data_IF_088093899370
#
_entry.id   IF_088093899370
#
_cell.length_a   1.000
_cell.length_b   1.000
_cell.length_c   1.000
_cell.angle_alpha   90.00
_cell.angle_beta   90.00
_cell.angle_gamma   90.00
#
_symmetry.space_group_name_H-M   'P 1'
#
loop_
_entity.id
_entity.type
_entity.pdbx_description
1 polymer ?
#
# COMPACT_ATOMS: atom_id res chain seq x y z
N UNK A 1 6.25 1.92 14.29
CA UNK A 1 5.36 2.59 13.44
C UNK A 1 6.26 3.47 12.26
N UNK A 2 7.26 4.27 12.54
CA UNK A 2 7.65 5.44 11.86
C UNK A 2 8.37 4.58 10.75
N UNK A 3 8.65 3.08 10.87
CA UNK A 3 9.31 2.57 9.86
C UNK A 3 8.28 1.96 8.70
N UNK A 4 7.10 1.89 9.10
CA UNK A 4 5.90 1.76 7.63
C UNK A 4 6.13 3.09 6.76
N UNK A 5 5.91 4.05 7.34
CA UNK A 5 5.82 5.84 6.66
C UNK A 5 7.40 5.06 5.49
N UNK A 6 8.10 4.99 5.99
CA UNK A 6 9.45 5.12 5.09
C UNK A 6 9.38 3.89 4.08
N UNK A 7 8.39 2.91 4.22
CA UNK A 7 7.96 1.80 3.30
C UNK A 7 7.52 2.63 2.28
N UNK A 8 6.44 3.37 2.55
CA UNK A 8 5.19 3.60 1.67
C UNK A 8 6.67 5.02 0.59
N UNK A 9 7.39 5.51 1.17
CA UNK A 9 7.87 6.93 0.97
C UNK A 9 8.82 6.45 -0.32
N UNK A 10 9.48 5.25 -0.51
CA UNK A 10 10.53 4.72 -1.13
C UNK A 10 10.54 3.80 -2.52
N UNK A 11 9.16 3.27 -1.79
CA UNK A 11 8.75 2.21 -4.02
C UNK A 11 8.30 3.17 -4.76
N UNK A 12 9.12 3.53 -5.43
CA UNK A 12 9.66 4.63 -7.00
C UNK A 12 9.33 3.24 -8.05
N UNK A 13 9.08 1.46 -7.34
CA UNK A 13 9.26 0.41 -8.23
C UNK A 13 7.52 -0.33 -8.96
N UNK A 14 6.77 0.38 -8.06
CA UNK A 14 5.38 -0.30 -8.12
C UNK A 14 4.35 0.36 -8.97
N UNK A 15 3.33 -0.39 -8.96
CA UNK A 15 2.23 0.16 -10.17
C UNK A 15 1.72 1.28 -9.36
N UNK A 16 1.06 2.19 -9.99
CA UNK A 16 0.32 3.42 -9.10
C UNK A 16 -0.41 3.01 -8.02
N UNK A 17 -1.38 3.60 -6.89
CA UNK A 17 -2.38 3.14 -6.38
C UNK A 17 -3.52 3.04 -6.76
N UNK A 18 -3.57 3.98 -7.82
CA UNK A 18 -4.77 3.87 -8.64
C UNK A 18 -5.11 3.08 -9.64
N UNK A 19 -3.98 2.36 -10.34
CA UNK A 19 -4.05 1.29 -11.08
C UNK A 19 -3.83 0.21 -10.91
N UNK A 20 -3.21 0.05 -9.49
CA UNK A 20 -3.41 -1.39 -8.74
C UNK A 20 -4.90 -1.50 -7.62
N UNK A 21 -5.51 -0.48 -7.51
CA UNK A 21 -6.83 -0.33 -7.35
C UNK A 21 -8.01 -0.47 -8.51
N UNK A 22 -7.94 0.21 -9.87
CA UNK A 22 -8.02 -0.37 -11.10
C UNK A 22 -8.21 -1.92 -10.95
N UNK A 23 -7.28 -2.37 -11.21
CA UNK A 23 -7.18 -3.92 -11.26
C UNK A 23 -7.88 -4.81 -10.86
N UNK A 24 -7.64 -4.25 -8.93
CA UNK A 24 -8.71 -4.94 -8.11
C UNK A 24 -9.78 -4.97 -8.26
N UNK A 25 -10.69 -3.72 -8.54
CA UNK A 25 -12.05 -3.35 -9.17
C UNK A 25 -12.37 -3.73 -10.35
N UNK A 26 -11.93 -3.73 -11.08
CA UNK A 26 -11.66 -4.99 -12.69
C UNK A 26 -12.07 -6.18 -12.26
N UNK A 27 -11.39 -6.78 -11.86
CA UNK A 27 -11.34 -8.09 -11.16
C UNK A 27 -12.61 -8.55 -10.52
N UNK A 28 -12.75 -7.38 -9.57
CA UNK A 28 -14.45 -7.44 -8.45
C UNK A 28 -15.63 -7.47 -9.61
N UNK A 29 -15.37 -6.81 -10.56
CA UNK A 29 -16.76 -6.19 -11.34
C UNK A 29 -16.87 -8.12 -12.60
N UNK A 30 -15.64 -8.15 -12.64
CA UNK A 30 -15.64 -9.75 -13.66
C UNK A 30 -16.42 -10.57 -12.52
N UNK A 31 -16.13 -10.55 -11.75
CA UNK A 31 -16.64 -11.58 -10.72
C UNK A 31 -18.09 -11.20 -10.34
N UNK A 32 -18.72 -10.28 -10.34
CA UNK A 32 -20.17 -9.76 -10.11
C UNK A 32 -21.18 -9.73 -11.88
N UNK A 33 -20.43 -10.13 -13.04
CA UNK A 33 -20.94 -10.74 -14.56
C UNK A 33 -20.75 -11.96 -14.06
N UNK A 34 -20.07 -12.77 -13.50
CA UNK A 34 -20.26 -13.93 -13.47
C UNK A 34 -21.00 -14.52 -12.99
N UNK A 35 -22.16 -16.00 -13.62
CA UNK A 35 -23.13 -16.39 -13.24
C UNK A 35 -22.84 -17.92 -12.41
N UNK A 36 -23.81 -18.40 -11.88
CA UNK A 36 -23.90 -19.31 -10.75
C UNK A 36 -23.12 -19.77 -9.52
N UNK A 37 -23.45 -20.47 -8.82
CA UNK A 37 -23.32 -20.94 -7.26
C UNK A 37 -21.97 -20.84 -6.93
N UNK A 38 -21.11 -21.24 -7.53
CA UNK A 38 -19.85 -21.13 -6.82
C UNK A 38 -19.44 -19.64 -7.05
N UNK A 39 -20.09 -19.29 -8.59
CA UNK A 39 -19.35 -17.24 -8.47
C UNK A 39 -20.04 -15.98 -7.43
N UNK A 40 -21.28 -16.69 -7.04
CA UNK A 40 -22.32 -16.26 -5.80
C UNK A 40 -21.70 -16.26 -4.32
N UNK A 41 -20.61 -17.53 -3.99
CA UNK A 41 -20.17 -17.59 -2.95
C UNK A 41 -18.59 -16.70 -2.79
N UNK A 42 -18.05 -16.79 -4.01
CA UNK A 42 -16.45 -16.33 -4.08
C UNK A 42 -16.96 -14.29 -3.95
N UNK A 43 -18.33 -13.96 -4.49
CA UNK A 43 -18.14 -12.98 -4.71
C UNK A 43 -19.07 -12.20 -3.21
N UNK A 44 -19.60 -12.80 -2.41
CA UNK A 44 -19.82 -12.92 -0.91
C UNK A 44 -18.78 -12.57 -0.21
N UNK A 45 -17.74 -13.45 -0.46
CA UNK A 45 -16.41 -13.88 0.50
C UNK A 45 -15.82 -12.53 -0.18
N UNK A 46 -15.59 -12.08 -1.13
CA UNK A 46 -14.95 -11.25 -1.47
C UNK A 46 -15.69 -9.84 -0.94
N UNK A 47 -16.49 -9.86 -0.71
CA UNK A 47 -17.37 -8.25 -0.40
C UNK A 47 -17.20 -8.56 1.05
N UNK A 48 -17.15 -10.11 1.82
CA UNK A 48 -16.56 -9.61 3.20
C UNK A 48 -15.71 -9.25 3.61
N UNK A 49 -14.34 -9.75 2.67
CA UNK A 49 -12.94 -9.40 3.18
C UNK A 49 -12.92 -7.98 2.74
N UNK A 50 -13.74 -7.06 2.15
CA UNK A 50 -13.34 -5.73 1.69
C UNK A 50 -13.94 -5.12 2.99
N UNK A 51 -15.41 -5.61 3.44
CA UNK A 51 -16.01 -4.75 4.11
C UNK A 51 -15.28 -4.68 5.51
N UNK A 52 -14.33 -5.81 5.81
CA UNK A 52 -13.69 -5.94 6.92
C UNK A 52 -12.48 -5.64 7.08
N UNK A 53 -11.37 -5.23 5.83
CA UNK A 53 -10.45 -5.01 5.80
C UNK A 53 -10.56 -2.86 5.63
N UNK A 54 -10.35 -2.43 7.22
CA UNK A 54 -10.36 -0.89 6.83
C UNK A 54 -9.29 -0.51 6.27
N UNK A 55 -8.10 -1.49 6.14
CA UNK A 55 -6.86 -0.10 5.25
C UNK A 55 -7.58 -0.55 3.72
N UNK A 56 -7.80 -1.35 2.98
CA UNK A 56 -8.83 -1.65 1.86
C UNK A 56 -9.67 -0.04 1.70
N UNK A 57 -10.69 0.64 2.35
CA UNK A 57 -11.32 1.47 2.61
C UNK A 57 -10.39 2.72 2.68
N UNK A 58 -9.26 2.50 3.56
CA UNK A 58 -8.15 4.14 3.53
C UNK A 58 -7.93 4.66 2.43
N UNK A 59 -7.04 2.89 2.12
CA UNK A 59 -6.51 3.58 0.52
C UNK A 59 -7.18 3.65 -0.86
N UNK A 60 -8.28 3.32 -0.20
CA UNK A 60 -9.52 3.94 -1.23
C UNK A 60 -10.06 5.11 -1.55
N UNK A 61 -9.56 5.90 0.13
CA UNK A 61 -9.53 7.46 0.14
C UNK A 61 -8.67 8.19 -0.40
N UNK A 62 -7.49 7.67 0.19
CA UNK A 62 -5.99 8.32 -0.37
C UNK A 62 -6.19 8.37 -2.35
N UNK A 63 -6.79 7.30 -2.64
CA UNK A 63 -6.84 7.00 -4.08
C UNK A 63 -7.54 8.45 -4.61
N UNK A 64 -8.83 8.58 -3.66
CA UNK A 64 -9.86 9.85 -4.06
C UNK A 64 -9.10 10.96 -4.35
N UNK A 65 -8.36 11.40 -3.31
CA UNK A 65 -7.79 12.36 -2.81
C UNK A 65 -6.51 12.90 -4.52
N UNK A 66 -5.74 11.44 -4.51
CA UNK A 66 -5.19 11.59 -5.69
C UNK A 66 -5.46 12.14 -6.58
N UNK A 67 -6.97 11.39 -7.31
CA UNK A 67 -7.59 11.61 -8.31
C UNK A 67 -8.37 13.12 -8.29
N UNK A 68 -7.90 13.79 -7.44
CA UNK A 68 -8.85 15.02 -7.36
C UNK A 68 -10.45 14.91 -6.42
N UNK A 69 -11.17 13.39 -7.21
CA UNK A 69 -12.09 13.27 -6.31
C UNK A 69 -13.34 13.75 -5.55
N UNK A 70 -12.20 13.95 -4.76
CA UNK A 70 -12.56 13.81 -2.58
C UNK A 70 -11.94 14.70 -2.39
N UNK A 71 -11.68 16.39 -1.89
CA UNK A 71 -11.22 17.37 -1.58
C UNK A 71 -11.31 17.15 -0.23
N UNK A 72 -12.07 17.04 0.60
CA UNK A 72 -12.27 16.82 2.01
C UNK A 72 -12.25 15.41 2.77
N UNK A 73 -12.03 14.52 2.28
CA UNK A 73 -12.15 13.16 2.56
C UNK A 73 -10.58 13.03 4.38
N UNK A 74 -11.38 13.16 5.19
CA UNK A 74 -10.03 12.97 6.29
C UNK A 74 -9.73 11.18 6.42
N UNK A 75 -8.03 11.31 6.07
CA UNK A 75 -7.68 9.92 6.18
C UNK A 75 -7.31 10.56 7.81
N UNK A 76 -7.28 9.93 8.64
CA UNK A 76 -6.72 9.78 10.81
C UNK A 76 -5.78 9.65 10.71
N UNK A 77 -5.06 8.58 9.79
CA UNK A 77 -3.46 8.45 10.25
C UNK A 77 -2.71 8.99 9.78
N UNK A 78 -3.16 9.69 8.90
CA UNK A 78 -2.10 11.03 7.40
C UNK A 78 -2.28 12.48 7.67
N UNK A 79 -1.06 13.25 7.74
CA UNK A 79 -1.11 14.55 7.31
C UNK A 79 -1.30 14.45 5.83
N UNK A 80 -1.48 16.03 5.46
CA UNK A 80 -1.50 16.28 3.73
C UNK A 80 -0.30 15.80 2.83
N UNK A 81 0.90 16.03 3.45
CA UNK A 81 2.21 15.77 3.43
C UNK A 81 2.51 14.13 3.01
N UNK A 82 1.99 13.65 3.91
CA UNK A 82 2.17 11.96 3.98
C UNK A 82 1.41 11.47 2.66
N UNK A 83 -0.12 12.07 2.43
CA UNK A 83 -0.57 11.40 1.53
C UNK A 83 0.07 11.68 -0.12
N UNK A 84 0.74 12.70 -0.36
CA UNK A 84 1.36 12.95 -1.27
C UNK A 84 2.23 11.66 -1.62
N UNK A 85 3.20 11.75 -0.71
CA UNK A 85 3.80 9.94 -0.73
C UNK A 85 2.96 8.80 -1.51
N UNK A 86 1.63 8.48 -0.89
CA UNK A 86 1.12 7.38 -1.26
C UNK A 86 0.89 6.87 -2.29
N UNK A 87 1.07 7.90 -3.75
CA UNK A 87 0.91 7.61 -4.78
C UNK A 87 1.25 6.01 -5.25
N UNK A 88 2.49 5.44 -4.49
CA UNK A 88 2.72 4.21 -4.97
C UNK A 88 2.97 3.43 -3.70
N UNK A 89 1.81 3.24 -2.66
CA UNK A 89 0.93 2.58 -1.69
C UNK A 89 0.98 1.44 -2.08
N UNK A 90 1.95 0.40 -1.25
CA UNK A 90 1.64 -1.35 -1.68
C UNK A 90 -0.10 -1.20 -1.35
N UNK A 91 -0.40 -2.22 -1.73
CA UNK A 91 -2.28 -2.96 -1.91
C UNK A 91 -2.33 -4.34 -1.51
N UNK A 92 -0.67 -4.81 -1.51
CA UNK A 92 -0.88 -6.27 -1.26
C UNK A 92 0.47 -6.57 -0.10
N UNK A 93 0.14 -8.17 0.94
CA UNK A 93 0.61 -8.20 2.04
C UNK A 93 2.21 -8.74 1.51
N UNK A 94 2.29 -9.04 0.41
CA UNK A 94 3.40 -9.15 -0.47
C UNK A 94 4.59 -8.21 -0.99
N UNK A 95 4.46 -7.21 -1.67
CA UNK A 95 5.00 -6.13 -1.69
C UNK A 95 5.79 -5.46 -0.67
N UNK A 96 4.54 -5.28 0.49
CA UNK A 96 5.53 -5.10 1.98
C UNK A 96 6.30 -6.67 2.49
N UNK A 97 6.03 -7.37 2.47
CA UNK A 97 7.26 -8.42 2.75
C UNK A 97 8.60 -8.51 2.14
N UNK A 98 8.45 -8.34 0.71
CA UNK A 98 9.32 -8.19 -0.26
C UNK A 98 10.18 -7.05 0.03
N UNK A 99 9.62 -5.81 0.69
CA UNK A 99 10.36 -4.46 1.34
C UNK A 99 11.04 -4.65 2.89
N UNK A 100 10.45 -5.39 3.17
CA UNK A 100 11.22 -6.20 5.12
C UNK A 100 12.21 -6.95 4.47
N UNK A 101 11.97 -7.83 3.21
CA UNK A 101 13.10 -8.68 3.22
C UNK A 101 14.56 -8.23 2.45
N UNK A 102 14.35 -7.07 1.84
CA UNK A 102 15.53 -6.64 1.05
C UNK A 102 16.40 -5.65 2.21
N UNK A 103 15.39 -5.19 3.39
CA UNK A 103 16.20 -4.59 4.76
C UNK A 103 16.12 -5.08 5.74
N UNK A 104 15.89 -6.49 5.51
CA UNK A 104 16.09 -7.64 6.59
C UNK A 104 17.75 -7.50 7.08
N UNK A 105 18.79 -7.09 6.68
CA UNK A 105 19.95 -6.74 7.08
C UNK A 105 19.80 -5.75 8.25
N UNK A 106 18.52 -4.39 7.92
CA UNK A 106 19.06 -3.35 8.96
C UNK A 106 17.95 -3.77 10.02
N UNK A 107 16.71 -4.11 9.64
CA UNK A 107 15.76 -3.95 10.91
C UNK A 107 15.84 -5.02 11.48
N UNK A 108 17.04 -5.83 10.88
CA UNK A 108 17.56 -7.45 12.18
C UNK A 108 18.49 -6.64 13.40
N UNK A 109 17.55 -6.88 14.63
CA UNK A 109 18.44 -6.54 15.97
C UNK A 109 19.51 -6.42 15.53
N UNK A 110 20.17 -5.69 16.25
CA UNK A 110 21.87 -5.98 16.74
C UNK A 110 23.17 -5.97 15.97
N UNK A 111 22.88 -5.70 14.33
CA UNK A 111 23.37 -5.64 13.71
C UNK A 111 24.20 -3.83 13.10
N UNK A 112 23.45 -2.86 13.10
CA UNK A 112 23.57 -1.86 13.24
C UNK A 112 22.79 -0.78 13.98
N UNK A 113 23.52 0.17 14.51
CA UNK A 113 22.87 1.05 15.49
C UNK A 113 22.70 2.43 14.49
N UNK A 114 21.50 2.32 13.87
CA UNK A 114 21.66 3.87 12.78
C UNK A 114 20.40 4.73 13.82
N UNK A 115 20.76 5.94 14.18
CA UNK A 115 19.94 6.80 14.37
C UNK A 115 19.19 7.22 12.84
N UNK A 116 17.97 8.01 13.15
CA UNK A 116 16.86 8.12 12.23
C UNK A 116 17.45 8.75 10.98
N UNK A 117 18.30 9.86 11.03
CA UNK A 117 18.86 10.50 9.80
C UNK A 117 19.56 9.48 9.29
N UNK A 118 20.53 8.80 9.35
CA UNK A 118 21.39 7.67 9.18
C UNK A 118 20.30 6.88 8.46
N UNK A 119 19.33 6.26 9.32
CA UNK A 119 18.32 5.20 9.01
C UNK A 119 17.82 5.31 7.40
N UNK A 120 17.69 7.12 7.27
CA UNK A 120 16.98 7.35 6.22
C UNK A 120 17.64 7.27 5.13
N UNK A 121 18.83 8.30 5.34
CA UNK A 121 20.19 8.41 4.18
C UNK A 121 20.05 7.00 3.61
N UNK A 122 20.39 5.77 4.21
CA UNK A 122 20.40 4.22 3.79
C UNK A 122 19.76 3.68 3.32
N UNK A 123 18.39 4.19 3.47
CA UNK A 123 17.18 3.99 3.16
C UNK A 123 17.14 4.48 1.77
N UNK A 124 17.35 5.45 1.22
CA UNK A 124 16.93 6.42 0.37
C UNK A 124 18.17 5.81 -0.81
N UNK A 125 19.59 5.27 0.15
CA UNK A 125 21.21 4.86 -1.08
C UNK A 125 20.41 3.49 -1.20
N UNK A 126 20.01 2.83 -0.43
CA UNK A 126 19.62 1.40 -0.74
C UNK A 126 18.69 0.74 -1.57
N UNK A 127 17.44 1.60 -1.51
CA UNK A 127 15.97 2.18 -2.58
C UNK A 127 16.79 2.14 -4.50
N UNK A 128 17.76 2.95 -4.63
CA UNK A 128 18.48 3.41 -5.71
C UNK A 128 19.24 2.38 -6.49
N UNK A 129 20.01 1.98 -5.24
CA UNK A 129 21.13 0.69 -5.74
C UNK A 129 20.82 -0.95 -5.84
N UNK A 130 19.38 -1.05 -5.24
CA UNK A 130 19.07 -2.29 -5.15
C UNK A 130 18.01 -2.59 -6.15
N UNK A 131 18.34 -1.68 -7.47
CA UNK A 131 17.10 -1.58 -8.41
C UNK A 131 17.47 -2.76 -9.16
#
# INVERSE_FOLDING_TARGET
>A
FQVFAVFIYYYFLGETLAKSIGIVLEAKQKLEEANGEVAKLILETCNRVFSKNNGWAELQKVNSIHNGTALNVNVEQYDSNDLVYMKYAPITSVDVERSFSMYKNILAPNRMSFNESNLTKYMVVNSFFNI
#
